data_IF_915366371970
#
_entry.id   IF_915366371970
#
_cell.length_a   1.000
_cell.length_b   1.000
_cell.length_c   1.000
_cell.angle_alpha   90.00
_cell.angle_beta   90.00
_cell.angle_gamma   90.00
#
_symmetry.space_group_name_H-M   'P 1'
#
loop_
_entity.id
_entity.type
_entity.pdbx_description
1 polymer ?
#
# COMPACT_ATOMS: atom_id res chain seq x y z
N UNK A 1 -20.67 -7.50 39.26
CA UNK A 1 -20.85 -8.75 38.52
C UNK A 1 -21.39 -7.86 37.25
N UNK A 2 -20.59 -8.03 36.37
CA UNK A 2 -20.77 -7.58 34.69
C UNK A 2 -19.86 -7.64 33.82
N UNK A 3 -18.88 -8.40 33.62
CA UNK A 3 -18.24 -7.94 32.49
C UNK A 3 -18.17 -9.10 31.42
N UNK A 4 -19.62 -8.93 30.38
CA UNK A 4 -19.67 -10.14 29.60
C UNK A 4 -20.32 -9.04 28.45
N UNK A 5 -20.20 -8.29 27.71
CA UNK A 5 -20.77 -7.69 26.73
C UNK A 5 -20.28 -7.00 25.29
N UNK A 6 -18.64 -7.26 25.81
CA UNK A 6 -17.69 -6.12 24.47
C UNK A 6 -17.34 -7.15 23.57
N UNK A 7 -17.68 -8.05 23.53
CA UNK A 7 -16.85 -9.42 22.48
C UNK A 7 -17.75 -9.73 20.75
N UNK A 8 -19.25 -8.45 20.66
CA UNK A 8 -20.38 -9.79 19.73
C UNK A 8 -19.69 -8.63 18.43
N UNK A 9 -19.82 -8.79 17.52
CA UNK A 9 -20.00 -8.43 16.34
C UNK A 9 -21.24 -7.91 16.03
N UNK A 10 -22.03 -6.82 15.52
CA UNK A 10 -22.60 -6.32 15.69
C UNK A 10 -23.23 -7.13 14.49
N UNK A 11 -24.40 -7.92 14.39
CA UNK A 11 -25.31 -8.39 13.39
C UNK A 11 -25.38 -7.83 12.16
N UNK A 12 -26.16 -6.75 12.44
CA UNK A 12 -26.41 -5.65 11.85
C UNK A 12 -26.03 -4.46 11.77
N UNK A 13 -24.86 -3.66 10.51
CA UNK A 13 -24.49 -2.61 10.50
C UNK A 13 -25.59 -1.56 10.55
N UNK A 14 -24.98 -0.02 10.81
CA UNK A 14 -25.43 0.97 10.78
C UNK A 14 -26.44 1.26 9.56
N UNK A 15 -26.40 0.98 8.27
CA UNK A 15 -27.39 1.02 7.33
C UNK A 15 -28.75 -0.21 7.11
N UNK A 16 -28.32 -0.75 8.35
CA UNK A 16 -29.63 -1.75 8.12
C UNK A 16 -29.17 -2.96 7.51
N UNK A 17 -28.25 -3.47 6.81
CA UNK A 17 -27.41 -4.29 6.10
C UNK A 17 -26.71 -5.73 7.32
N UNK A 18 -26.96 -7.08 6.64
CA UNK A 18 -26.56 -7.81 7.68
C UNK A 18 -24.87 -7.38 7.31
N UNK A 19 -24.34 -7.87 8.68
CA UNK A 19 -22.65 -7.46 8.81
C UNK A 19 -21.62 -8.65 8.04
N UNK A 20 -21.51 -8.40 7.34
CA UNK A 20 -20.40 -9.60 6.68
C UNK A 20 -19.98 -10.49 7.34
N UNK A 21 -20.00 -11.47 6.35
CA UNK A 21 -19.69 -13.42 7.17
C UNK A 21 -18.14 -12.60 6.85
N UNK A 22 -17.36 -13.91 7.70
CA UNK A 22 -16.02 -14.13 7.81
C UNK A 22 -15.19 -14.20 6.32
N UNK A 23 -15.95 -15.44 5.61
CA UNK A 23 -16.03 -15.84 4.35
C UNK A 23 -15.95 -15.10 3.50
N UNK A 24 -17.04 -13.94 3.27
CA UNK A 24 -17.03 -12.38 2.53
C UNK A 24 -16.23 -11.89 2.47
N UNK A 25 -15.40 -11.62 3.96
CA UNK A 25 -14.71 -10.32 4.07
C UNK A 25 -13.22 -11.61 3.10
N UNK A 26 -13.14 -13.03 3.67
CA UNK A 26 -12.00 -13.52 3.10
C UNK A 26 -12.29 -13.39 1.45
N UNK A 27 -13.05 -13.53 1.01
CA UNK A 27 -12.99 -13.24 -0.99
C UNK A 27 -12.88 -11.99 -1.02
N UNK A 28 -13.64 -10.68 -0.58
CA UNK A 28 -13.21 -9.87 -0.53
C UNK A 28 -11.51 -9.25 -0.95
N UNK A 29 -11.21 -9.90 0.65
CA UNK A 29 -9.46 -9.45 0.52
C UNK A 29 -8.71 -10.28 -0.28
N UNK A 30 -9.21 -11.48 -0.79
CA UNK A 30 -8.38 -11.93 -1.44
C UNK A 30 -8.45 -11.02 -3.11
N UNK A 31 -9.51 -10.91 -3.55
CA UNK A 31 -9.57 -10.12 -4.51
C UNK A 31 -9.07 -8.51 -4.60
N UNK A 32 -8.85 -8.32 -3.86
CA UNK A 32 -7.72 -6.55 -3.26
C UNK A 32 -6.60 -7.27 -3.34
N UNK A 33 -6.28 -8.24 -2.89
CA UNK A 33 -4.78 -8.43 -2.78
C UNK A 33 -4.72 -8.89 -4.55
N UNK A 34 -5.38 -9.56 -5.09
CA UNK A 34 -4.77 -10.30 -6.64
C UNK A 34 -5.16 -8.68 -7.33
N UNK A 35 -6.16 -7.96 -6.88
CA UNK A 35 -6.10 -6.74 -8.11
C UNK A 35 -5.07 -5.63 -7.36
N UNK A 36 -4.16 -5.39 -6.64
CA UNK A 36 -3.69 -5.30 -6.29
C UNK A 36 -2.41 -4.16 -6.83
N UNK A 37 -2.28 -3.94 -8.11
CA UNK A 37 -1.28 -3.59 -9.08
C UNK A 37 -1.37 -2.39 -9.19
N UNK A 38 -0.21 -1.68 -10.02
CA UNK A 38 -0.25 -0.49 -10.22
C UNK A 38 0.48 0.79 -9.07
N UNK A 39 0.80 0.28 -8.22
CA UNK A 39 1.63 1.18 -7.15
C UNK A 39 0.78 1.54 -6.41
N UNK A 40 1.57 2.31 -4.99
CA UNK A 40 0.63 2.69 -4.12
C UNK A 40 -0.95 3.51 -4.31
N UNK A 41 -0.93 4.62 -4.94
CA UNK A 41 -2.13 5.07 -5.15
C UNK A 41 -3.55 4.37 -5.86
N UNK A 42 -2.47 3.02 -6.73
CA UNK A 42 -3.53 2.39 -7.80
C UNK A 42 -4.08 1.25 -6.60
N UNK A 43 -3.07 0.73 -5.59
CA UNK A 43 -3.69 -0.17 -4.51
C UNK A 43 -4.83 0.85 -3.58
N UNK A 44 -4.98 1.95 -3.06
CA UNK A 44 -5.61 3.02 -2.60
C UNK A 44 -6.83 2.68 -3.51
N UNK A 45 -6.86 3.02 -4.74
CA UNK A 45 -7.99 3.08 -5.39
C UNK A 45 -9.00 1.97 -5.84
N UNK A 46 -7.92 0.97 -5.77
CA UNK A 46 -8.89 -0.72 -5.70
C UNK A 46 -9.56 -0.87 -4.47
N UNK A 47 -8.78 -0.45 -3.78
CA UNK A 47 -9.50 -0.73 -2.31
C UNK A 47 -10.74 0.46 -1.81
N UNK A 48 -10.39 1.52 -2.39
CA UNK A 48 -11.83 2.58 -2.19
C UNK A 48 -12.52 1.88 -3.17
N UNK A 49 -12.27 1.84 -4.10
CA UNK A 49 -13.59 1.32 -5.22
C UNK A 49 -14.05 0.05 -4.76
N UNK A 50 -13.82 -0.84 -3.99
CA UNK A 50 -13.81 -2.38 -4.01
C UNK A 50 -15.00 -2.11 -2.23
N UNK A 51 -14.26 -1.42 -1.14
CA UNK A 51 -14.79 -1.25 0.15
C UNK A 51 -16.05 -0.06 0.06
N UNK A 52 -15.42 0.69 -0.44
CA UNK A 52 -16.27 1.98 0.02
C UNK A 52 -17.77 2.41 -1.11
N UNK A 53 -17.18 1.69 -2.75
CA UNK A 53 -18.35 2.32 -3.56
C UNK A 53 -19.13 0.91 -3.55
N UNK A 54 -18.36 -0.15 -4.23
CA UNK A 54 -18.93 -1.41 -4.24
C UNK A 54 -19.65 -1.85 -3.16
N UNK A 55 -18.89 -2.27 -1.81
CA UNK A 55 -19.28 -2.90 -0.97
C UNK A 55 -20.03 -2.30 0.51
N UNK A 56 -19.40 -0.97 0.06
CA UNK A 56 -19.99 0.09 1.08
C UNK A 56 -19.80 -0.10 2.84
N UNK A 57 -18.91 -1.00 2.94
CA UNK A 57 -18.31 -1.15 4.32
C UNK A 57 -18.45 0.07 5.26
N UNK A 58 -16.97 0.84 4.34
CA UNK A 58 -16.83 2.06 4.92
C UNK A 58 -17.18 3.07 4.41
N UNK A 59 -17.30 4.57 4.88
CA UNK A 59 -17.88 5.58 4.20
C UNK A 59 -16.70 6.44 3.58
N UNK A 60 -16.74 6.99 2.45
CA UNK A 60 -15.59 8.29 1.86
C UNK A 60 -14.92 8.65 3.06
N UNK A 61 -15.14 9.48 4.21
CA UNK A 61 -14.78 10.61 5.19
C UNK A 61 -13.85 9.42 5.92
N UNK A 62 -14.34 8.35 6.57
CA UNK A 62 -13.52 7.43 6.91
C UNK A 62 -12.42 6.37 6.45
N UNK A 63 -12.67 6.31 5.84
CA UNK A 63 -11.54 5.64 4.15
C UNK A 63 -10.37 6.76 4.20
N UNK A 64 -10.79 7.95 3.89
CA UNK A 64 -9.88 9.10 4.54
C UNK A 64 -9.22 9.42 5.45
N UNK A 65 -9.66 8.92 6.66
CA UNK A 65 -9.14 9.60 7.94
C UNK A 65 -8.61 8.14 8.00
N UNK A 66 -8.84 6.76 8.08
CA UNK A 66 -7.92 5.85 8.08
C UNK A 66 -6.78 5.94 6.93
N UNK A 67 -6.80 6.67 5.96
CA UNK A 67 -6.05 6.41 4.97
C UNK A 67 -4.69 7.64 5.41
N UNK A 68 -5.34 8.57 5.95
CA UNK A 68 -4.41 9.78 6.57
C UNK A 68 -3.58 8.86 7.65
N UNK A 69 -4.24 8.45 8.80
CA UNK A 69 -4.06 8.38 9.92
C UNK A 69 -2.74 6.87 9.43
N UNK A 70 -2.70 5.99 8.21
CA UNK A 70 -1.38 5.17 7.85
C UNK A 70 -0.43 6.16 7.33
N UNK A 71 -0.97 7.49 6.43
CA UNK A 71 -0.05 8.09 5.74
C UNK A 71 1.01 8.70 7.40
N UNK A 72 0.75 8.78 8.32
CA UNK A 72 1.38 9.41 9.91
C UNK A 72 2.08 8.34 10.07
N UNK A 73 1.74 6.98 10.04
CA UNK A 73 2.49 5.76 10.13
C UNK A 73 3.44 5.60 9.47
N UNK A 74 4.99 5.46 9.96
CA UNK A 74 6.16 4.80 8.89
C UNK A 74 5.83 3.56 8.57
N UNK A 75 5.45 3.07 7.20
CA UNK A 75 5.47 2.01 6.90
C UNK A 75 4.67 1.89 5.45
N UNK A 76 4.27 0.35 5.30
CA UNK A 76 3.48 0.24 3.84
C UNK A 76 2.39 0.82 3.85
N UNK A 77 1.87 2.08 3.32
CA UNK A 77 0.63 2.79 3.31
C UNK A 77 -0.70 1.69 3.22
N UNK A 78 -0.86 1.13 2.08
CA UNK A 78 -1.62 0.57 1.16
C UNK A 78 -2.09 -0.92 2.45
N UNK A 79 -0.67 -1.76 2.75
CA UNK A 79 -1.01 -2.55 3.64
C UNK A 79 -1.77 -2.80 4.70
N UNK A 80 -1.39 -1.61 5.26
CA UNK A 80 -1.78 -0.63 6.80
C UNK A 80 -2.74 -0.74 6.73
N UNK A 81 -3.50 0.14 5.71
CA UNK A 81 -5.12 0.14 5.79
C UNK A 81 -6.03 -1.13 5.12
N UNK A 82 -5.08 -1.65 4.76
CA UNK A 82 -5.80 -3.27 4.53
C UNK A 82 -5.85 -4.10 6.00
N UNK A 83 -5.18 -3.94 6.87
CA UNK A 83 -4.53 -4.81 8.44
C UNK A 83 -5.40 -3.79 9.15
N UNK A 84 -5.53 -2.32 8.76
CA UNK A 84 -6.36 -1.26 9.44
C UNK A 84 -8.07 -1.73 9.49
N UNK A 85 -8.25 -1.78 8.14
CA UNK A 85 -9.82 -1.90 7.95
C UNK A 85 -10.04 -3.32 8.23
N UNK A 86 -9.25 -4.47 7.90
CA UNK A 86 -9.69 -5.78 8.07
C UNK A 86 -10.11 -6.16 9.44
N UNK A 87 -9.32 -5.15 10.22
CA UNK A 87 -9.33 -4.95 12.36
C UNK A 87 -10.89 -4.24 12.36
N UNK A 88 -10.99 -3.40 11.73
CA UNK A 88 -12.65 -2.60 11.87
C UNK A 88 -13.37 -3.29 11.81
N UNK A 89 -13.29 -4.63 10.48
CA UNK A 89 -14.36 -5.26 10.11
C UNK A 89 -14.91 -6.79 10.99
N UNK A 90 -13.29 -7.04 11.37
CA UNK A 90 -13.57 -8.55 12.16
C UNK A 90 -12.34 -8.66 13.25
N UNK A 91 -12.27 -7.24 14.11
CA UNK A 91 -11.09 -7.49 14.91
C UNK A 91 -9.70 -8.10 14.33
N UNK A 92 -9.17 -8.42 15.54
CA UNK A 92 -7.90 -8.92 15.43
C UNK A 92 -7.92 -10.26 14.65
N UNK A 93 -8.67 -10.54 14.14
CA UNK A 93 -8.63 -11.97 13.15
C UNK A 93 -8.86 -11.20 11.96
N UNK A 94 -9.50 -10.33 11.26
CA UNK A 94 -9.90 -9.47 10.21
C UNK A 94 -8.33 -9.04 10.01
N UNK A 95 -8.05 -8.20 10.60
CA UNK A 95 -6.47 -7.59 10.50
C UNK A 95 -5.20 -8.65 9.79
N UNK A 96 -5.29 -9.97 10.96
CA UNK A 96 -4.56 -10.66 10.94
C UNK A 96 -4.67 -12.00 9.03
N UNK A 97 -6.03 -11.77 8.87
CA UNK A 97 -6.66 -12.65 7.18
C UNK A 97 -6.11 -11.19 6.28
N UNK A 98 -6.75 -10.50 6.89
CA UNK A 98 -6.36 -9.29 5.39
C UNK A 98 -5.07 -9.13 5.16
N UNK A 99 -3.70 -9.45 6.26
CA UNK A 99 -2.59 -9.03 6.17
C UNK A 99 -2.14 -9.98 5.52
N UNK A 100 -2.79 -11.26 5.62
CA UNK A 100 -2.19 -12.71 5.11
C UNK A 100 -1.76 -12.64 3.94
N UNK A 101 -3.65 -12.36 3.25
CA UNK A 101 -4.15 -12.54 2.04
C UNK A 101 -3.65 -11.56 1.57
N UNK A 102 -3.14 -10.28 1.88
CA UNK A 102 -2.31 -9.60 0.64
C UNK A 102 -0.99 -9.72 0.28
N UNK A 103 -0.42 -10.99 1.27
CA UNK A 103 0.94 -11.34 0.99
C UNK A 103 0.66 -12.48 0.13
N UNK A 104 -0.02 -13.25 0.38
CA UNK A 104 0.02 -14.74 -0.33
C UNK A 104 -0.15 -15.08 -1.84
N UNK A 105 -0.89 -13.98 -2.39
CA UNK A 105 -0.68 -14.41 -3.71
C UNK A 105 0.22 -14.13 -4.86
N UNK A 106 1.41 -13.11 -4.03
CA UNK A 106 2.82 -12.58 -4.44
C UNK A 106 3.70 -13.89 -3.95
N UNK A 107 3.54 -14.33 -2.64
CA UNK A 107 4.28 -15.66 -2.62
C UNK A 107 3.76 -17.13 -2.97
N UNK A 108 2.31 -17.15 -3.60
CA UNK A 108 2.33 -18.44 -4.05
C UNK A 108 2.62 -18.56 -5.72
N UNK A 109 3.10 -17.38 -6.39
CA UNK A 109 3.33 -17.01 -7.61
C UNK A 109 4.64 -16.90 -7.68
N UNK A 110 5.80 -16.47 -7.09
CA UNK A 110 6.95 -17.05 -6.82
C UNK A 110 7.10 -18.18 -6.18
N UNK A 111 6.76 -19.01 -5.23
CA UNK A 111 6.89 -20.58 -5.37
C UNK A 111 6.36 -21.43 -6.12
N UNK A 112 5.20 -20.70 -7.18
CA UNK A 112 5.35 -21.88 -7.94
C UNK A 112 6.55 -21.84 -9.33
N UNK A 113 6.45 -20.56 -9.92
CA UNK A 113 7.59 -20.43 -11.06
C UNK A 113 9.07 -20.67 -10.29
N UNK A 114 9.43 -21.09 -8.88
CA UNK A 114 10.49 -21.35 -8.36
C UNK A 114 10.35 -23.18 -8.48
N UNK A 115 9.58 -23.58 -7.94
CA UNK A 115 9.25 -25.26 -9.10
C UNK A 115 8.99 -25.72 -9.87
N UNK A 116 8.53 -24.23 -10.76
CA UNK A 116 8.62 -24.94 -11.92
C UNK A 116 10.24 -24.93 -12.96
N UNK A 117 10.84 -23.70 -12.26
CA UNK A 117 12.56 -23.78 -12.49
C UNK A 117 13.47 -25.06 -12.04
N UNK A 118 13.02 -25.19 -11.30
CA UNK A 118 13.93 -26.56 -10.29
C UNK A 118 13.88 -28.21 -10.91
N UNK A 119 11.90 -27.78 -10.99
CA UNK A 119 11.66 -29.34 -12.40
C UNK A 119 11.91 -29.53 -13.99
N UNK A 120 11.90 -28.19 -14.02
CA UNK A 120 12.19 -27.83 -15.64
C UNK A 120 13.29 -27.05 -16.53
N UNK A 121 13.87 -26.67 -15.50
CA UNK A 121 14.91 -25.32 -15.56
C UNK A 121 16.24 -25.87 -16.91
N UNK A 122 16.16 -27.24 -17.35
CA UNK A 122 16.82 -27.53 -17.65
C UNK A 122 16.24 -27.89 -19.64
N UNK A 123 14.78 -27.36 -20.06
CA UNK A 123 14.43 -27.48 -20.75
C UNK A 123 14.39 -26.19 -21.59
N UNK A 124 15.14 -25.76 -22.61
CA UNK A 124 15.12 -24.98 -23.75
C UNK A 124 13.89 -23.81 -23.74
N UNK A 125 12.87 -24.56 -23.81
CA UNK A 125 11.82 -23.47 -23.81
C UNK A 125 11.10 -22.82 -22.57
N UNK A 126 11.99 -23.55 -21.34
CA UNK A 126 11.30 -22.97 -19.60
C UNK A 126 12.96 -21.67 -19.64
N UNK A 127 13.99 -22.16 -19.96
CA UNK A 127 14.84 -20.95 -20.51
C UNK A 127 15.01 -19.86 -20.84
N UNK A 128 14.16 -19.70 -22.30
CA UNK A 128 14.11 -18.67 -22.94
C UNK A 128 12.77 -18.10 -22.22
N UNK A 129 11.56 -18.90 -21.87
CA UNK A 129 10.58 -18.09 -20.57
C UNK A 129 11.20 -17.30 -19.59
N UNK A 130 12.08 -17.53 -19.12
CA UNK A 130 12.66 -17.43 -17.76
C UNK A 130 13.29 -15.72 -17.96
N UNK A 131 13.84 -15.78 -19.68
CA UNK A 131 15.01 -14.75 -19.67
C UNK A 131 13.97 -13.87 -20.72
N UNK A 132 12.45 -14.07 -21.07
CA UNK A 132 11.83 -13.35 -21.68
C UNK A 132 11.37 -12.81 -20.12
N UNK A 133 10.88 -14.06 -19.59
CA UNK A 133 10.34 -12.85 -17.53
C UNK A 133 11.54 -11.73 -17.52
N UNK A 134 12.80 -12.35 -17.14
CA UNK A 134 13.61 -11.20 -16.69
C UNK A 134 13.67 -9.81 -17.38
N UNK A 135 13.37 -10.33 -18.78
CA UNK A 135 13.00 -8.99 -19.35
C UNK A 135 12.31 -8.08 -19.13
N UNK A 136 10.83 -9.01 -18.97
CA UNK A 136 9.93 -7.88 -18.41
C UNK A 136 9.44 -7.64 -16.98
N UNK A 137 10.42 -8.29 -16.13
CA UNK A 137 10.57 -7.52 -14.77
C UNK A 137 11.78 -6.50 -14.85
N UNK A 138 12.32 -6.74 -15.58
CA UNK A 138 13.34 -5.37 -15.66
C UNK A 138 13.22 -4.08 -16.03
N UNK A 139 12.03 -4.07 -17.29
CA UNK A 139 11.33 -3.16 -17.77
C UNK A 139 10.21 -2.95 -16.46
N UNK A 140 9.39 -3.30 -15.94
CA UNK A 140 8.91 -2.83 -14.76
C UNK A 140 9.37 -2.35 -13.73
N UNK A 141 10.42 -2.64 -13.65
CA UNK A 141 11.45 -2.21 -12.38
C UNK A 141 11.93 -0.74 -13.03
N UNK A 142 12.55 -0.66 -14.06
CA UNK A 142 12.68 0.54 -14.75
C UNK A 142 11.74 1.64 -15.20
N UNK A 143 10.58 1.08 -15.43
CA UNK A 143 9.07 2.19 -15.29
C UNK A 143 8.69 2.31 -14.09
N UNK A 144 8.96 1.36 -12.62
CA UNK A 144 8.65 2.11 -11.23
C UNK A 144 9.68 3.01 -11.24
N UNK A 145 10.70 2.34 -11.59
CA UNK A 145 11.80 3.64 -10.61
C UNK A 145 12.20 4.95 -11.43
N UNK A 146 11.50 5.01 -12.58
CA UNK A 146 11.37 6.54 -13.43
C UNK A 146 9.66 6.94 -12.96
N UNK A 147 8.74 6.35 -12.75
CA UNK A 147 7.83 6.58 -11.92
C UNK A 147 7.47 7.22 -10.94
N UNK A 148 8.62 6.57 -10.22
CA UNK A 148 8.57 7.31 -8.51
C UNK A 148 9.45 8.62 -8.90
N UNK A 149 10.67 8.25 -9.32
CA UNK A 149 11.77 9.06 -9.53
C UNK A 149 10.92 10.65 -10.16
N UNK A 150 9.99 10.68 -11.08
CA UNK A 150 9.43 11.29 -12.27
C UNK A 150 8.60 12.52 -10.55
N UNK A 151 7.92 11.72 -9.63
CA UNK A 151 7.53 12.23 -8.68
C UNK A 151 8.14 12.71 -7.69
N UNK A 152 9.43 12.09 -7.20
CA UNK A 152 10.03 12.13 -6.11
C UNK A 152 11.36 13.65 -6.61
N UNK A 153 11.03 13.72 -7.77
CA UNK A 153 12.63 14.28 -8.52
C UNK A 153 11.67 15.53 -9.24
N UNK A 154 10.96 16.55 -8.57
CA UNK A 154 10.48 17.94 -9.30
C UNK A 154 11.17 19.30 -9.32
N UNK A 155 12.41 18.97 -9.27
CA UNK A 155 13.58 19.83 -10.17
C UNK A 155 14.47 19.80 -10.47
N UNK A 156 14.95 20.16 -11.24
CA UNK A 156 16.15 19.89 -12.23
C UNK A 156 17.69 19.95 -11.18
N UNK A 157 17.57 20.81 -9.54
CA UNK A 157 18.71 20.36 -8.84
C UNK A 157 18.34 19.01 -7.98
N UNK A 158 17.34 18.62 -7.72
CA UNK A 158 16.94 17.28 -7.39
C UNK A 158 17.97 16.07 -8.21
N UNK A 159 17.19 16.29 -9.53
CA UNK A 159 17.69 15.57 -10.79
C UNK A 159 19.22 15.40 -10.81
N UNK A 160 20.09 16.58 -10.80
CA UNK A 160 21.87 16.32 -10.91
C UNK A 160 21.80 16.13 -9.55
N UNK A 161 21.44 16.17 -8.31
CA UNK A 161 21.56 15.66 -7.12
C UNK A 161 22.16 14.31 -6.93
N UNK A 162 20.69 13.66 -7.73
CA UNK A 162 20.34 11.89 -7.63
C UNK A 162 21.10 11.56 -8.71
N UNK A 163 21.51 12.32 -10.35
CA UNK A 163 22.50 11.71 -11.04
C UNK A 163 24.33 11.89 -10.46
N UNK A 164 24.50 12.78 -9.83
CA UNK A 164 25.38 12.84 -9.26
C UNK A 164 26.10 12.25 -8.10
N UNK A 165 24.84 12.10 -7.17
CA UNK A 165 24.77 10.33 -6.41
C UNK A 165 25.12 9.24 -7.04
N UNK A 166 24.23 9.01 -7.98
CA UNK A 166 24.17 7.88 -8.17
C UNK A 166 25.77 7.29 -9.37
N UNK A 167 26.27 8.28 -9.68
CA UNK A 167 27.43 8.53 -10.75
C UNK A 167 28.60 7.94 -9.21
N UNK A 168 28.36 8.65 -7.91
CA UNK A 168 29.01 8.63 -6.82
C UNK A 168 29.12 7.20 -6.25
N UNK A 169 28.30 6.64 -6.32
CA UNK A 169 28.04 5.25 -6.03
C UNK A 169 28.61 4.23 -7.00
N UNK A 170 28.03 4.35 -8.27
CA UNK A 170 28.74 3.57 -9.28
C UNK A 170 30.32 3.70 -9.61
N UNK A 171 30.91 4.93 -9.78
CA UNK A 171 32.31 4.98 -10.10
C UNK A 171 33.09 5.04 -8.61
N UNK A 172 32.23 5.20 -7.51
CA UNK A 172 33.55 5.67 -6.52
C UNK A 172 33.63 4.58 -5.88
N UNK A 173 32.42 3.68 -5.59
CA UNK A 173 32.11 2.61 -4.53
C UNK A 173 31.69 3.03 -3.38
N UNK A 174 31.60 4.40 -3.25
CA UNK A 174 31.06 4.77 -1.94
C UNK A 174 29.95 4.31 -1.46
N UNK A 175 30.18 4.02 0.45
CA UNK A 175 29.23 3.43 0.89
C UNK A 175 27.83 4.18 1.24
N UNK A 176 26.70 3.88 1.20
CA UNK A 176 25.58 4.44 0.94
C UNK A 176 25.23 5.30 2.19
N UNK A 177 25.75 4.74 3.40
CA UNK A 177 25.43 5.98 4.74
C UNK A 177 26.16 7.63 4.47
N UNK A 178 27.53 7.16 3.76
CA UNK A 178 28.10 8.36 3.73
C UNK A 178 27.11 9.68 2.66
N UNK A 179 26.80 8.78 1.31
CA UNK A 179 26.11 9.40 0.49
C UNK A 179 24.52 10.19 0.93
N UNK A 180 24.15 9.59 1.91
CA UNK A 180 23.01 10.17 3.08
C UNK A 180 23.29 11.14 3.69
N UNK A 181 24.36 10.77 3.76
CA UNK A 181 25.49 12.68 5.25
C UNK A 181 25.49 13.22 4.15
N UNK A 182 25.88 13.44 2.93
CA UNK A 182 26.61 14.55 2.38
C UNK A 182 25.19 15.37 1.74
N UNK A 183 24.56 14.41 1.76
CA UNK A 183 22.90 14.70 0.51
C UNK A 183 22.86 15.04 2.22
N UNK A 184 22.32 14.85 3.28
CA UNK A 184 21.86 15.73 3.99
C UNK A 184 22.17 17.08 4.28
N UNK A 185 23.51 16.93 4.57
CA UNK A 185 24.48 18.27 5.20
C UNK A 185 23.92 19.37 3.96
N UNK A 186 24.07 18.95 2.74
CA UNK A 186 23.62 19.66 1.48
C UNK A 186 22.17 19.91 1.31
N UNK A 187 21.55 19.12 2.06
CA UNK A 187 19.87 19.49 1.54
C UNK A 187 20.13 20.25 3.33
N UNK A 188 20.56 20.10 4.48
CA UNK A 188 20.24 21.16 5.43
C UNK A 188 21.09 22.98 5.00
N UNK A 189 21.99 22.72 4.39
CA UNK A 189 22.63 24.13 4.29
C UNK A 189 21.82 24.55 3.14
N UNK A 190 21.07 23.90 2.33
CA UNK A 190 20.25 24.49 0.97
C UNK A 190 19.07 24.82 2.09
N UNK A 191 18.42 24.05 2.84
CA UNK A 191 17.45 24.81 3.59
C UNK A 191 17.22 25.68 4.68
N UNK A 192 18.47 26.27 5.08
CA UNK A 192 18.78 27.18 5.57
C UNK A 192 19.11 28.40 4.98
N UNK A 193 19.71 28.21 3.48
CA UNK A 193 19.53 29.57 2.53
C UNK A 193 18.24 29.44 2.02
N UNK A 194 16.86 29.37 2.60
CA UNK A 194 15.46 29.56 2.30
C UNK A 194 15.05 29.19 0.46
N UNK A 195 15.82 28.50 0.09
CA UNK A 195 15.63 27.83 -1.07
C UNK A 195 14.42 27.06 -1.43
N UNK A 196 13.16 27.24 -1.93
CA UNK A 196 11.55 26.63 -1.38
C UNK A 196 12.32 25.08 -2.80
N UNK A 197 13.38 24.67 -2.84
CA UNK A 197 13.42 23.93 -3.99
C UNK A 197 12.91 22.86 -3.67
N UNK A 198 12.43 22.41 -2.85
CA UNK A 198 11.78 20.58 -1.88
C UNK A 198 10.49 20.84 -1.60
N UNK A 199 9.93 21.41 -1.72
CA UNK A 199 8.65 21.58 -1.60
C UNK A 199 7.70 19.79 -2.27
N UNK A 200 7.06 18.82 -1.46
CA UNK A 200 7.01 17.41 -2.11
C UNK A 200 5.93 17.92 -2.38
N UNK A 201 4.94 17.61 -3.63
CA UNK A 201 4.11 18.27 -4.04
C UNK A 201 2.85 17.10 -3.16
N UNK A 202 1.87 17.62 -2.38
CA UNK A 202 1.27 16.65 -1.74
C UNK A 202 0.12 16.35 -2.66
N UNK A 203 -0.59 15.05 -1.70
CA UNK A 203 -1.53 14.13 -3.32
C UNK A 203 -3.01 14.44 -2.35
N UNK A 204 -3.66 15.17 -3.41
CA UNK A 204 -5.16 15.82 -3.61
C UNK A 204 -5.84 14.81 -4.01
N UNK A 205 -6.80 14.11 -3.06
CA UNK A 205 -7.68 13.57 -3.94
C UNK A 205 -8.72 14.43 -4.18
N UNK A 206 -9.56 13.67 -5.15
CA UNK A 206 -10.61 14.76 -5.55
C UNK A 206 -11.56 13.76 -5.38
N UNK A 207 -12.61 13.94 -4.42
CA UNK A 207 -13.86 13.36 -4.18
C UNK A 207 -15.04 13.40 -4.65
N UNK A 208 -16.34 12.50 -4.80
CA UNK A 208 -17.36 12.72 -5.19
C UNK A 208 -18.04 12.13 -3.69
N UNK A 209 -18.72 12.78 -3.25
CA UNK A 209 -18.70 12.03 -1.50
C UNK A 209 -19.94 11.45 -1.43
N UNK A 210 -19.57 10.23 -0.93
CA UNK A 210 -20.64 9.40 -0.32
C UNK A 210 -20.81 9.73 0.94
N UNK A 211 -22.60 9.98 1.74
CA UNK A 211 -22.61 10.55 2.73
C UNK A 211 -22.57 8.94 3.99
N UNK A 212 -22.09 9.34 5.11
CA UNK A 212 -21.27 8.42 5.98
C UNK A 212 -22.61 7.13 6.90
N UNK A 213 -23.53 7.93 6.55
CA UNK A 213 -25.41 7.59 7.40
C UNK A 213 -25.39 6.53 6.27
N UNK A 214 -25.04 5.95 5.13
CA UNK A 214 -25.57 5.03 4.32
C UNK A 214 -24.42 3.61 4.36
N UNK A 215 -23.63 3.84 5.22
CA UNK A 215 -22.79 3.12 5.65
C UNK A 215 -22.40 2.12 6.72
N UNK A 216 -22.20 0.42 6.71
CA UNK A 216 -22.41 -0.54 7.31
C UNK A 216 -21.57 0.01 9.00
N UNK A 217 -20.55 0.60 9.01
CA UNK A 217 -19.79 1.36 10.11
C UNK A 217 -20.80 2.14 10.34
N UNK A 218 -21.34 3.17 10.28
CA UNK A 218 -22.20 4.41 10.20
C UNK A 218 -21.63 5.54 10.90
N UNK A 219 -21.27 6.21 11.96
CA UNK A 219 -20.97 7.25 12.50
C UNK A 219 -20.24 6.73 13.68
N UNK A 220 -20.37 5.56 13.98
CA UNK A 220 -20.38 5.18 15.32
C UNK A 220 -18.61 4.30 15.14
N UNK A 221 -17.25 4.63 16.05
CA UNK A 221 -16.08 4.13 16.00
C UNK A 221 -16.62 2.55 16.64
N UNK A 222 -16.55 1.28 16.36
CA UNK A 222 -16.79 0.16 17.48
C UNK A 222 -16.22 0.66 18.54
N UNK A 223 -16.60 -0.69 19.73
CA UNK A 223 -16.35 0.14 20.61
C UNK A 223 -14.83 -0.52 20.86
N UNK A 224 -13.54 -1.53 20.50
CA UNK A 224 -12.64 -2.15 20.47
C UNK A 224 -11.66 -1.33 19.50
N UNK A 225 -11.83 -0.07 19.26
CA UNK A 225 -11.11 0.67 18.15
C UNK A 225 -11.44 2.01 19.67
N UNK A 226 -11.97 2.13 20.00
CA UNK A 226 -12.16 3.53 21.52
C UNK A 226 -11.13 3.16 22.36
N UNK A 227 -9.75 3.35 22.01
CA UNK A 227 -8.37 3.22 22.81
C UNK A 227 -8.67 4.76 23.37
#
# INVERSE_FOLDING_TARGET
>A
MTHTSENNIPKIGADGRPWPNLSEAVSVWTRIALLSFGGPAGQIAVMHHIIVEEKRWLGDARFLHALNFCMLLPGPEAQQLTVYIGWLMHRWVGGLIAGLLFILPGAIAVMMLSAIYALYGKVPVVTALYFGLKAAVLAIVLQAVLRIGAKALGNSVMIALAGGSFVAIFSFGVPFPLIILTAALIGFFSSRMGLNAFDVAGHEAKNGVIDEHDTLLGNDVPAHARG
#
